data_IF_777221513550
#
_entry.id   IF_777221513550
#
_cell.length_a   1.000
_cell.length_b   1.000
_cell.length_c   1.000
_cell.angle_alpha   90.00
_cell.angle_beta   90.00
_cell.angle_gamma   90.00
#
_symmetry.space_group_name_H-M   'P 1'
#
loop_
_entity.id
_entity.type
_entity.pdbx_description
1 polymer ?
#
# COMPACT_ATOMS: atom_id res chain seq x y z
N UNK A 1 -9.39 25.52 -9.85
CA UNK A 1 -8.51 25.76 -9.09
C UNK A 1 -8.62 24.82 -8.39
N UNK A 2 -7.66 23.55 -8.78
CA UNK A 2 -7.67 22.55 -7.86
C UNK A 2 -6.65 22.69 -5.98
N UNK A 3 -7.31 22.95 -5.44
CA UNK A 3 -7.02 23.05 -4.14
C UNK A 3 -5.57 22.10 -4.10
N UNK A 4 -5.07 22.67 -3.59
CA UNK A 4 -3.32 21.87 -2.58
C UNK A 4 -3.76 20.93 -2.04
N UNK A 5 -3.82 19.73 -2.19
CA UNK A 5 -3.98 18.73 -1.23
C UNK A 5 -3.17 18.85 0.10
N UNK A 6 -3.50 19.21 0.79
CA UNK A 6 -2.19 19.31 1.81
C UNK A 6 -1.58 18.29 2.52
N UNK A 7 -0.40 17.50 1.97
CA UNK A 7 -0.25 16.04 2.45
C UNK A 7 0.70 15.99 3.76
N UNK A 8 -0.02 17.17 4.62
CA UNK A 8 -0.12 17.79 6.00
C UNK A 8 0.25 16.18 6.98
N UNK A 9 1.13 15.06 7.11
CA UNK A 9 1.37 14.21 8.31
C UNK A 9 -0.10 13.37 8.74
N UNK A 10 -0.95 13.58 8.51
CA UNK A 10 -2.43 12.74 9.30
C UNK A 10 -2.63 11.38 8.41
N UNK A 11 -2.00 11.36 7.23
CA UNK A 11 -2.22 9.89 6.24
C UNK A 11 -0.37 9.13 6.67
N UNK A 12 0.71 9.78 7.44
CA UNK A 12 1.62 9.51 7.94
C UNK A 12 0.94 8.76 9.49
N UNK A 13 0.30 9.51 10.31
CA UNK A 13 -0.10 9.25 12.11
C UNK A 13 -1.15 8.34 11.80
N UNK A 14 -1.82 7.92 10.35
CA UNK A 14 -2.66 7.09 10.54
C UNK A 14 -1.92 5.59 10.01
N UNK A 15 -0.95 5.36 9.29
CA UNK A 15 -0.43 3.93 9.20
C UNK A 15 0.77 4.10 10.88
N UNK A 16 1.15 5.05 11.25
CA UNK A 16 1.63 5.15 12.60
C UNK A 16 0.42 4.03 13.61
N UNK A 17 -0.79 4.53 13.39
CA UNK A 17 -1.95 3.77 14.38
C UNK A 17 -2.58 2.66 13.90
N UNK A 18 -2.54 2.34 12.32
CA UNK A 18 -2.81 1.22 12.33
C UNK A 18 -1.73 0.15 12.40
N UNK A 19 -0.68 0.78 12.70
CA UNK A 19 0.46 -0.42 12.87
C UNK A 19 1.00 -0.87 14.29
N UNK A 20 0.30 0.40 15.33
CA UNK A 20 0.88 0.63 16.43
C UNK A 20 -0.19 0.99 17.50
N UNK A 21 -0.75 0.27 17.80
CA UNK A 21 -2.54 1.20 18.40
C UNK A 21 -2.09 1.55 20.08
N UNK A 22 -0.73 1.92 20.29
CA UNK A 22 0.05 2.23 21.50
C UNK A 22 0.50 3.46 21.32
N UNK A 23 0.78 3.79 20.52
CA UNK A 23 1.61 5.52 20.01
C UNK A 23 0.87 6.44 20.29
N UNK A 24 1.26 7.17 20.83
CA UNK A 24 0.93 9.09 21.26
C UNK A 24 1.92 9.90 20.33
N UNK A 25 1.40 11.25 20.29
CA UNK A 25 2.09 12.20 19.66
C UNK A 25 3.63 12.47 20.79
N UNK A 26 3.61 11.51 21.63
CA UNK A 26 4.92 11.86 22.79
C UNK A 26 5.93 11.03 22.03
N UNK A 27 5.70 9.90 21.18
CA UNK A 27 6.82 8.91 20.85
C UNK A 27 7.77 9.41 19.77
N UNK A 28 8.93 9.37 20.04
CA UNK A 28 10.10 10.09 19.51
C UNK A 28 10.40 9.28 17.94
N UNK A 29 10.31 10.00 16.85
CA UNK A 29 11.04 9.74 15.46
C UNK A 29 11.74 8.54 15.50
N UNK A 30 12.96 8.48 16.17
CA UNK A 30 13.75 7.90 15.94
C UNK A 30 13.89 6.28 16.24
N UNK A 31 12.72 6.04 17.45
CA UNK A 31 12.39 4.69 17.69
C UNK A 31 11.59 4.35 15.93
N UNK A 32 12.18 3.98 15.19
CA UNK A 32 11.69 3.43 13.86
C UNK A 32 11.31 2.21 14.15
N UNK A 33 10.45 1.67 14.78
CA UNK A 33 9.65 0.48 15.26
C UNK A 33 9.45 -0.28 14.19
N UNK A 34 10.61 -0.75 13.59
CA UNK A 34 10.38 -2.06 12.26
C UNK A 34 9.08 -2.83 12.78
N UNK A 35 8.15 -3.02 11.91
CA UNK A 35 6.85 -3.66 12.78
C UNK A 35 7.54 -4.90 11.83
N UNK A 36 7.24 -6.15 12.68
CA UNK A 36 7.08 -7.23 12.09
C UNK A 36 6.64 -7.86 11.34
N UNK A 37 7.60 -8.41 10.22
CA UNK A 37 6.78 -9.07 8.72
C UNK A 37 6.18 -9.64 9.12
N UNK A 38 5.48 -10.48 10.18
CA UNK A 38 4.28 -10.97 10.45
C UNK A 38 3.05 -10.17 10.56
N UNK A 39 3.41 -8.62 11.22
CA UNK A 39 2.06 -7.86 11.36
C UNK A 39 1.91 -7.41 9.70
N UNK A 40 2.89 -6.69 9.30
CA UNK A 40 2.96 -6.69 7.30
C UNK A 40 2.06 -7.36 6.76
N UNK A 41 2.67 -8.58 6.89
CA UNK A 41 1.46 -9.47 6.10
C UNK A 41 0.03 -9.79 6.19
N UNK A 42 -0.36 -9.56 7.47
CA UNK A 42 -1.35 -9.54 7.97
C UNK A 42 -2.36 -8.31 7.64
N UNK A 43 -1.61 -7.27 7.89
CA UNK A 43 -1.82 -6.07 7.32
C UNK A 43 -2.28 -5.93 5.40
N UNK A 44 -1.63 -6.35 4.40
CA UNK A 44 -1.30 -6.53 3.19
C UNK A 44 -3.02 -7.63 2.61
N UNK A 45 -2.66 -9.00 3.57
CA UNK A 45 -3.73 -9.96 3.32
C UNK A 45 -5.22 -9.19 3.71
N UNK A 46 -5.30 -8.45 5.03
CA UNK A 46 -6.49 -7.88 4.80
C UNK A 46 -7.52 -6.78 3.95
N UNK A 47 -6.41 -5.67 3.15
CA UNK A 47 -6.41 -5.26 2.59
C UNK A 47 -6.83 -5.87 1.21
N UNK A 48 -5.97 -6.82 0.67
CA UNK A 48 -5.78 -8.09 -0.13
C UNK A 48 -7.88 -8.59 -0.15
N UNK A 49 -7.71 -8.66 1.00
CA UNK A 49 -9.19 -9.93 1.13
C UNK A 49 -10.59 -9.08 0.45
N UNK A 50 -10.24 -6.92 1.70
CA UNK A 50 -11.22 -6.31 0.87
C UNK A 50 -11.29 -5.89 -0.36
N UNK A 51 -10.33 -5.59 -1.29
CA UNK A 51 -10.72 -5.16 -2.50
C UNK A 51 -10.51 -6.77 -3.49
N UNK A 52 -10.81 -8.20 -2.98
CA UNK A 52 -11.15 -9.28 -3.96
C UNK A 52 -9.75 -9.38 -4.36
N UNK A 53 -8.84 -9.52 -3.94
CA UNK A 53 -7.39 -10.03 -4.91
C UNK A 53 -6.83 -11.24 -4.53
N UNK A 54 -6.90 -12.14 -5.52
CA UNK A 54 -6.79 -13.57 -5.16
C UNK A 54 -5.01 -13.51 -5.45
N UNK A 55 -4.17 -13.97 -4.34
CA UNK A 55 -2.68 -14.24 -4.57
C UNK A 55 -2.45 -15.52 -3.77
N UNK A 56 -3.44 -16.35 -3.66
CA UNK A 56 -2.82 -18.07 -2.88
C UNK A 56 -2.76 -18.86 -4.01
N UNK A 57 -1.78 -18.35 -5.27
CA UNK A 57 -1.78 -19.14 -5.82
C UNK A 57 -0.12 -19.32 -6.28
N UNK A 58 0.57 -20.19 -7.04
CA UNK A 58 1.89 -20.82 -7.14
C UNK A 58 2.69 -19.96 -7.78
N UNK A 59 2.65 -19.18 -8.13
CA UNK A 59 3.16 -17.81 -8.69
C UNK A 59 3.68 -16.75 -7.59
N UNK A 60 3.05 -16.49 -6.44
CA UNK A 60 2.43 -15.10 -5.88
C UNK A 60 2.33 -15.52 -3.96
N UNK A 61 2.96 -15.40 -3.27
CA UNK A 61 2.59 -15.61 -1.92
C UNK A 61 3.15 -14.58 -0.91
N UNK A 62 2.19 -13.79 -0.33
CA UNK A 62 2.51 -12.80 0.92
C UNK A 62 3.50 -13.35 1.73
N UNK A 63 3.52 -14.90 2.22
CA UNK A 63 4.58 -15.01 2.76
C UNK A 63 5.52 -15.45 2.27
N UNK A 64 6.02 -15.29 1.05
CA UNK A 64 7.10 -15.49 0.30
C UNK A 64 8.02 -14.32 -0.24
N UNK A 65 7.34 -13.49 -0.01
CA UNK A 65 7.89 -12.04 0.15
C UNK A 65 9.09 -11.38 0.80
N UNK A 66 10.23 -11.33 0.43
CA UNK A 66 11.69 -10.46 1.11
C UNK A 66 11.14 -9.13 2.02
N UNK A 67 11.24 -8.69 3.13
CA UNK A 67 11.11 -7.71 3.93
C UNK A 67 10.90 -6.30 3.01
N UNK A 68 11.69 -5.98 1.67
CA UNK A 68 11.65 -5.37 0.74
C UNK A 68 10.49 -4.71 0.42
N UNK A 69 10.40 -6.35 -0.31
CA UNK A 69 9.00 -6.65 -1.22
C UNK A 69 7.73 -6.43 -0.53
N UNK A 70 8.08 -6.76 0.94
CA UNK A 70 6.90 -6.07 1.62
C UNK A 70 6.90 -4.49 2.01
N UNK A 71 7.47 -3.55 2.31
CA UNK A 71 8.12 -2.57 2.20
C UNK A 71 7.42 -1.32 0.78
N UNK A 72 8.00 -2.04 0.07
CA UNK A 72 6.83 -1.52 -1.69
C UNK A 72 5.66 -1.95 -1.24
N UNK A 73 5.36 -3.01 -1.01
CA UNK A 73 3.39 -3.12 -1.26
C UNK A 73 2.81 -2.75 0.16
N UNK A 74 3.40 -2.70 1.38
CA UNK A 74 2.79 -1.95 2.03
C UNK A 74 3.10 -0.27 1.66
N UNK A 75 4.04 0.44 1.03
CA UNK A 75 3.93 1.53 0.58
C UNK A 75 2.55 1.83 -0.59
N UNK A 76 2.53 0.91 -1.58
CA UNK A 76 1.67 0.82 -2.76
C UNK A 76 -0.03 1.10 -1.95
N UNK A 77 -0.26 0.25 -1.00
CA UNK A 77 -1.43 0.09 -0.31
C UNK A 77 -2.10 1.17 0.56
N UNK A 78 -0.55 2.24 1.48
CA UNK A 78 -1.04 3.53 1.67
C UNK A 78 -1.38 4.38 1.05
N UNK A 79 -0.48 4.43 -0.30
CA UNK A 79 -0.42 5.48 -1.46
C UNK A 79 -2.38 5.41 -1.80
N UNK A 80 -3.09 3.95 -2.20
CA UNK A 80 -3.95 3.42 -2.19
C UNK A 80 -4.53 4.19 -1.42
N UNK A 81 -4.83 3.98 -0.13
CA UNK A 81 -5.45 4.73 1.12
C UNK A 81 -5.66 6.37 0.83
N UNK A 82 -4.73 6.83 0.41
CA UNK A 82 -4.13 7.97 0.27
C UNK A 82 -5.11 8.79 -0.44
N UNK A 83 -4.95 8.35 -1.53
CA UNK A 83 -5.83 9.06 -2.54
C UNK A 83 -7.21 8.43 -3.04
N UNK A 84 -7.63 7.18 -2.06
CA UNK A 84 -9.52 6.76 -2.23
C UNK A 84 -9.81 6.68 -1.07
N UNK A 85 -10.63 7.17 -1.15
CA UNK A 85 -11.67 7.42 0.63
C UNK A 85 -12.55 6.16 1.10
N UNK A 86 -13.08 5.82 -0.27
CA UNK A 86 -13.11 4.32 -0.18
C UNK A 86 -12.74 3.03 -0.52
N UNK A 87 -13.28 1.85 0.29
CA UNK A 87 -12.75 0.66 -0.26
C UNK A 87 -12.86 -0.03 -2.01
N UNK A 88 -14.38 0.55 -2.44
CA UNK A 88 -14.42 0.34 -3.85
C UNK A 88 -13.98 1.23 -4.56
N UNK A 89 -14.17 2.29 -4.02
CA UNK A 89 -12.78 3.13 -4.74
C UNK A 89 -11.36 2.42 -5.20
N UNK A 90 -10.63 2.44 -3.98
CA UNK A 90 -9.14 1.94 -3.89
C UNK A 90 -9.57 0.16 -4.50
N UNK A 91 -10.82 -0.37 -4.51
CA UNK A 91 -10.45 -1.87 -5.17
C UNK A 91 -10.23 -1.21 -6.83
N UNK A 92 -11.13 -0.59 -7.27
CA UNK A 92 -11.09 -0.15 -8.46
C UNK A 92 -10.22 0.70 -9.08
N UNK A 93 -9.16 1.24 -8.40
CA UNK A 93 -8.31 1.70 -8.75
C UNK A 93 -7.07 0.78 -9.04
N UNK A 94 -6.69 0.01 -7.84
CA UNK A 94 -5.92 -1.23 -8.30
C UNK A 94 -5.97 -2.32 -8.93
N UNK A 95 -6.92 -2.70 -9.12
CA UNK A 95 -7.70 -3.56 -10.55
C UNK A 95 -7.72 -2.82 -12.01
N UNK A 96 -7.93 -1.90 -11.84
CA UNK A 96 -8.43 -1.01 -12.84
C UNK A 96 -7.48 0.01 -13.58
N UNK A 97 -6.91 0.54 -12.98
CA UNK A 97 -5.64 1.52 -14.06
C UNK A 97 -5.31 0.85 -14.84
N UNK A 98 -5.06 0.90 -16.44
CA UNK A 98 -4.14 0.22 -17.24
C UNK A 98 -3.67 1.13 -18.32
N UNK A 99 -3.58 2.28 -18.26
CA UNK A 99 -3.77 3.43 -19.74
C UNK A 99 -2.28 3.83 -18.91
N UNK A 100 -1.52 3.75 -18.35
CA UNK A 100 0.07 4.11 -17.67
C UNK A 100 0.84 3.27 -17.47
N UNK A 101 0.55 1.58 -17.31
CA UNK A 101 0.97 0.81 -16.97
C UNK A 101 1.39 -0.55 -17.78
N UNK A 102 1.72 0.05 -19.21
CA UNK A 102 1.36 -1.08 -20.49
C UNK A 102 0.65 -2.09 -20.51
N UNK A 103 -0.65 -1.40 -20.36
CA UNK A 103 -2.03 -1.89 -20.09
C UNK A 103 -2.02 -3.03 -19.12
N UNK A 104 -1.50 -3.19 -18.33
CA UNK A 104 -1.58 -3.96 -17.08
C UNK A 104 -2.20 -3.00 -15.72
N UNK A 105 -2.68 -3.75 -15.07
CA UNK A 105 -3.43 -3.06 -13.69
C UNK A 105 -1.81 -2.86 -12.66
N UNK A 106 -2.43 -2.30 -11.22
CA UNK A 106 -1.33 -2.34 -10.60
C UNK A 106 -1.26 -3.76 -9.57
N UNK A 107 -2.64 -4.38 -9.55
CA UNK A 107 -3.04 -6.25 -9.41
C UNK A 107 -1.66 -6.78 -10.04
N UNK A 108 -2.65 -6.69 -11.30
CA UNK A 108 -1.38 -7.64 -12.49
C UNK A 108 0.71 -7.64 -12.22
N UNK A 109 0.65 -5.90 -12.07
CA UNK A 109 1.80 -6.05 -11.44
C UNK A 109 2.88 -6.56 -10.17
N UNK A 110 1.74 -6.22 -9.17
CA UNK A 110 2.04 -7.02 -7.65
C UNK A 110 2.25 -8.47 -7.73
N UNK A 111 1.33 -9.08 -8.54
CA UNK A 111 0.82 -10.61 -8.63
C UNK A 111 2.42 -10.90 -9.38
N UNK A 112 2.76 -10.29 -10.51
CA UNK A 112 4.13 -10.37 -11.16
C UNK A 112 5.32 -10.20 -10.68
N UNK A 113 5.42 -9.78 -9.05
CA UNK A 113 6.18 -8.60 -8.27
C UNK A 113 7.28 -7.81 -9.27
N UNK A 114 6.12 -7.25 -9.97
CA UNK A 114 6.73 -5.72 -10.51
C UNK A 114 6.76 -4.61 -9.43
N UNK A 115 7.12 -4.68 -8.42
CA UNK A 115 6.76 -3.79 -7.10
C UNK A 115 7.50 -2.42 -7.47
N UNK A 116 8.72 -2.26 -8.15
CA UNK A 116 8.90 -1.23 -8.33
C UNK A 116 8.43 -0.48 -9.59
N UNK A 117 8.00 -0.99 -10.46
CA UNK A 117 6.89 -0.07 -11.58
C UNK A 117 5.53 0.10 -11.06
N UNK A 118 5.27 -0.78 -10.19
CA UNK A 118 3.92 -0.07 -9.35
C UNK A 118 4.09 0.84 -8.77
N UNK A 119 5.26 0.73 -7.90
CA UNK A 119 5.17 2.11 -7.06
C UNK A 119 5.89 3.25 -7.16
N UNK A 120 6.31 3.13 -8.71
CA UNK A 120 7.11 4.69 -9.65
C UNK A 120 5.78 5.21 -10.13
N UNK A 121 4.53 4.25 -10.16
CA UNK A 121 3.54 4.86 -10.59
C UNK A 121 2.41 5.37 -9.98
N UNK A 122 2.43 4.55 -8.79
CA UNK A 122 1.57 5.38 -7.74
C UNK A 122 2.33 6.44 -7.44
N UNK A 123 3.29 6.55 -6.87
CA UNK A 123 4.01 7.65 -6.72
C UNK A 123 4.09 9.02 -7.93
N UNK A 124 3.82 8.51 -8.89
CA UNK A 124 3.57 9.70 -9.72
C UNK A 124 2.16 10.46 -10.17
N UNK A 125 1.10 9.56 -9.47
CA UNK A 125 -0.16 10.06 -9.00
C UNK A 125 -0.55 11.14 -8.06
N UNK A 126 0.61 11.02 -7.29
CA UNK A 126 0.94 11.53 -6.02
C UNK A 126 1.18 13.27 -5.97
N UNK A 127 2.26 13.01 -7.25
CA UNK A 127 2.65 14.46 -7.55
C UNK A 127 2.10 15.52 -8.54
#
# INVERSE_FOLDING_TARGET
>A
MIESINLGTASYFRMRGLLHPYLNEQTPDDEILIAPATVVRRAIANYFEKWDIKYKKSSFSIYNLSLIELEKLMELITITIILLESTTNQATWFKGVRKELDNRSLEELVLSRNFDLALNYARSILL
#
